data_IF_835705544149
#
_entry.id   IF_835705544149
#
_cell.length_a   1.000
_cell.length_b   1.000
_cell.length_c   1.000
_cell.angle_alpha   90.00
_cell.angle_beta   90.00
_cell.angle_gamma   90.00
#
_symmetry.space_group_name_H-M   'P 1'
#
loop_
_entity.id
_entity.type
_entity.pdbx_description
1 polymer ?
#
# COMPACT_ATOMS: atom_id res chain seq x y z
N UNK A 1 -23.83 -36.37 18.58
CA UNK A 1 -23.89 -35.21 19.51
C UNK A 1 -23.14 -33.78 18.79
N UNK A 2 -24.40 -32.63 18.70
CA UNK A 2 -23.81 -32.30 17.58
C UNK A 2 -23.13 -30.93 18.66
N UNK A 3 -21.90 -30.79 18.78
CA UNK A 3 -21.08 -29.60 19.22
C UNK A 3 -22.46 -28.15 19.61
N UNK A 4 -22.67 -27.67 19.79
CA UNK A 4 -22.74 -26.64 19.60
C UNK A 4 -21.94 -25.61 19.69
N UNK A 5 -21.97 -24.82 18.58
CA UNK A 5 -20.93 -23.77 18.39
C UNK A 5 -21.61 -22.34 19.34
N UNK A 6 -21.37 -22.34 20.21
CA UNK A 6 -21.36 -20.78 20.73
C UNK A 6 -19.84 -20.54 21.63
N UNK A 7 -19.54 -19.62 20.86
CA UNK A 7 -20.24 -18.15 20.69
C UNK A 7 -20.65 -17.08 19.83
N UNK A 8 -21.46 -16.55 19.19
CA UNK A 8 -21.66 -15.79 18.40
C UNK A 8 -20.26 -15.55 18.18
N UNK A 9 -20.29 -14.89 16.69
CA UNK A 9 -18.65 -14.50 16.24
C UNK A 9 -18.34 -13.24 16.50
N UNK A 10 -19.27 -12.28 17.15
CA UNK A 10 -18.69 -10.99 18.31
C UNK A 10 -17.49 -11.20 19.52
N UNK A 11 -17.79 -12.62 19.60
CA UNK A 11 -16.69 -13.44 20.40
C UNK A 11 -15.00 -13.47 20.05
N UNK A 12 -15.21 -13.94 18.99
CA UNK A 12 -13.78 -13.92 18.13
C UNK A 12 -13.27 -12.59 18.25
N UNK A 13 -14.11 -11.37 18.10
CA UNK A 13 -13.80 -9.85 17.92
C UNK A 13 -13.06 -9.05 18.74
N UNK A 14 -13.28 -9.72 19.99
CA UNK A 14 -12.79 -9.06 21.82
C UNK A 14 -11.25 -9.15 21.32
N UNK A 15 -11.28 -7.35 21.60
CA UNK A 15 -9.85 -6.59 21.79
C UNK A 15 -8.82 -6.51 20.78
N UNK A 16 -8.89 -7.29 19.37
CA UNK A 16 -7.94 -7.65 18.98
C UNK A 16 -8.09 -6.89 17.66
N UNK A 17 -7.49 -6.11 16.73
CA UNK A 17 -7.28 -5.87 15.65
C UNK A 17 -7.39 -6.94 14.75
N UNK A 18 -8.35 -7.80 13.96
CA UNK A 18 -8.72 -8.55 13.12
C UNK A 18 -8.39 -8.31 11.76
N UNK A 19 -7.25 -8.64 11.29
CA UNK A 19 -7.00 -8.77 9.91
C UNK A 19 -7.34 -9.55 9.01
N UNK A 20 -8.70 -8.73 8.72
CA UNK A 20 -9.87 -8.86 7.66
C UNK A 20 -9.40 -9.20 5.78
N UNK A 21 -9.47 -10.35 5.47
CA UNK A 21 -9.01 -10.45 4.04
C UNK A 21 -10.08 -9.70 2.83
N UNK A 22 -11.58 -10.04 3.48
CA UNK A 22 -12.40 -9.20 2.83
C UNK A 22 -13.11 -8.66 3.47
N UNK A 23 -13.18 -6.91 3.10
CA UNK A 23 -13.88 -5.57 3.80
C UNK A 23 -14.92 -5.63 2.78
N UNK A 24 -16.18 -4.79 3.51
CA UNK A 24 -17.17 -4.28 3.45
C UNK A 24 -17.04 -2.77 2.58
N UNK A 25 -17.74 -2.49 1.37
CA UNK A 25 -17.47 -1.61 0.99
C UNK A 25 -17.57 -0.31 1.87
N UNK A 26 -18.34 -0.37 2.85
CA UNK A 26 -18.95 0.94 3.72
C UNK A 26 -18.02 0.87 4.39
N UNK A 27 -16.90 -0.30 5.25
CA UNK A 27 -15.85 -0.10 5.80
C UNK A 27 -14.28 0.76 5.69
N UNK A 28 -14.19 0.16 3.89
CA UNK A 28 -12.86 0.80 3.04
C UNK A 28 -13.26 2.01 2.90
N UNK A 29 -14.81 2.67 2.62
CA UNK A 29 -15.02 3.80 2.28
C UNK A 29 -14.64 4.82 3.51
N UNK A 30 -15.15 4.41 4.60
CA UNK A 30 -15.07 5.12 6.25
C UNK A 30 -12.97 5.26 6.05
N UNK A 31 -12.50 3.85 6.06
CA UNK A 31 -11.29 3.85 6.42
C UNK A 31 -10.16 4.62 5.41
N UNK A 32 -10.23 5.46 3.80
CA UNK A 32 -10.27 5.86 3.01
C UNK A 32 -10.71 6.92 3.23
N UNK A 33 -11.90 7.51 3.88
CA UNK A 33 -11.97 9.19 3.91
C UNK A 33 -12.88 8.86 2.14
N UNK A 34 -13.69 8.37 2.05
CA UNK A 34 -14.41 7.90 0.45
C UNK A 34 -15.94 7.97 0.68
N UNK A 35 -16.58 8.29 -0.22
CA UNK A 35 -18.19 7.78 -0.43
C UNK A 35 -18.16 6.45 -0.56
N UNK A 36 -19.01 6.04 -0.84
CA UNK A 36 -19.19 4.55 -0.87
C UNK A 36 -19.64 4.22 -2.66
N UNK A 37 -19.86 4.94 -3.38
CA UNK A 37 -19.85 5.29 -5.68
C UNK A 37 -18.09 5.33 -4.62
N UNK A 38 -17.66 5.78 -5.05
CA UNK A 38 -16.06 5.98 -5.28
C UNK A 38 -15.25 4.87 -4.71
N UNK A 39 -15.52 4.19 -3.74
CA UNK A 39 -14.98 3.08 -3.01
C UNK A 39 -15.45 1.85 -4.33
N UNK A 40 -16.70 1.77 -4.49
CA UNK A 40 -16.81 0.42 -5.80
C UNK A 40 -16.21 0.90 -7.28
N UNK A 41 -16.25 2.09 -7.25
CA UNK A 41 -15.66 2.39 -8.58
C UNK A 41 -14.08 2.38 -8.63
N UNK A 42 -13.65 2.61 -7.49
CA UNK A 42 -12.05 2.40 -7.24
C UNK A 42 -11.59 1.06 -6.87
N UNK A 43 -12.55 -0.11 -6.72
CA UNK A 43 -12.82 -1.59 -6.08
C UNK A 43 -13.03 -2.23 -7.30
N UNK A 44 -13.64 -1.78 -8.30
CA UNK A 44 -13.65 -2.17 -9.89
C UNK A 44 -12.68 -2.14 -10.70
N UNK A 45 -11.53 -1.13 -10.62
CA UNK A 45 -10.44 -0.45 -11.40
C UNK A 45 -9.38 -1.25 -10.93
N UNK A 46 -9.70 -1.46 -9.78
CA UNK A 46 -8.19 -2.61 -8.78
C UNK A 46 -8.85 -3.85 -8.96
N UNK A 47 -9.68 -4.10 -9.37
CA UNK A 47 -10.19 -5.98 -9.90
C UNK A 47 -10.59 -6.45 -8.66
N UNK A 48 -11.00 -5.75 -7.32
CA UNK A 48 -10.98 -6.48 -6.07
C UNK A 48 -12.16 -6.32 -5.43
N UNK A 49 -13.36 -5.63 -6.46
CA UNK A 49 -14.73 -5.59 -5.95
C UNK A 49 -15.43 -7.13 -6.46
N UNK A 50 -15.55 -7.69 -5.17
CA UNK A 50 -16.98 -8.81 -5.44
C UNK A 50 -17.92 -8.31 -4.42
N UNK A 51 -19.26 -8.72 -5.68
CA UNK A 51 -21.04 -8.43 -5.59
C UNK A 51 -21.14 -9.61 -5.28
N UNK A 52 -21.68 -9.85 -4.26
CA UNK A 52 -22.66 -10.77 -3.46
C UNK A 52 -24.24 -10.16 -3.85
N UNK A 53 -25.53 -11.15 -3.00
CA UNK A 53 -26.20 -10.81 -3.29
C UNK A 53 -26.79 -9.68 -2.31
N UNK A 54 -26.58 -9.55 -1.33
CA UNK A 54 -26.48 -8.05 -0.36
C UNK A 54 -25.75 -8.06 0.22
N UNK A 55 -24.22 -8.15 -0.11
CA UNK A 55 -23.30 -7.74 0.28
C UNK A 55 -21.87 -7.34 -0.62
N UNK A 56 -21.22 -6.20 -0.80
CA UNK A 56 -20.36 -5.69 -1.60
C UNK A 56 -18.99 -6.26 -0.96
N UNK A 57 -18.14 -6.67 -1.23
CA UNK A 57 -16.86 -7.08 -0.53
C UNK A 57 -15.79 -6.45 -1.10
N UNK A 58 -14.71 -6.03 -0.59
CA UNK A 58 -13.43 -5.54 -1.21
C UNK A 58 -12.21 -6.37 -0.83
N UNK A 59 -11.55 -6.92 -1.90
CA UNK A 59 -10.27 -7.87 -1.40
C UNK A 59 -9.31 -6.80 -0.75
N UNK A 60 -9.25 -6.94 0.28
CA UNK A 60 -7.91 -5.49 0.77
C UNK A 60 -6.37 -5.68 -0.21
N UNK A 61 -5.72 -6.80 0.08
CA UNK A 61 -4.78 -6.72 -0.43
C UNK A 61 -4.69 -6.33 -1.98
N UNK A 62 -6.00 -6.69 -2.66
CA UNK A 62 -5.54 -5.92 -4.14
C UNK A 62 -6.19 -4.33 -4.46
N UNK A 63 -7.10 -4.24 -3.40
CA UNK A 63 -7.57 -2.39 -2.88
C UNK A 63 -5.79 -2.13 -3.10
N UNK A 64 -5.53 -2.36 -1.72
CA UNK A 64 -4.61 -1.83 -1.14
C UNK A 64 -3.23 -1.82 -2.10
N UNK A 65 -2.78 -2.76 -2.93
CA UNK A 65 -1.89 -2.71 -4.00
C UNK A 65 -2.06 -1.18 -4.99
N UNK A 66 -3.17 -1.51 -4.93
CA UNK A 66 -3.77 -0.38 -6.07
C UNK A 66 -3.71 0.84 -5.76
N UNK A 67 -3.85 0.94 -4.66
CA UNK A 67 -3.81 2.41 -3.62
C UNK A 67 -2.58 2.92 -3.40
N UNK A 68 -1.84 1.87 -3.36
CA UNK A 68 -0.33 2.68 -3.35
C UNK A 68 0.38 3.48 -4.21
N UNK A 69 -0.20 3.39 -5.58
CA UNK A 69 -0.27 4.30 -6.35
C UNK A 69 -0.78 5.36 -6.83
N UNK A 70 -1.98 5.78 -5.85
CA UNK A 70 -3.09 6.75 -5.76
C UNK A 70 -2.73 7.78 -4.80
N UNK A 71 -3.16 8.97 -5.48
CA UNK A 71 -2.43 10.11 -4.43
C UNK A 71 -3.71 10.95 -4.45
N UNK A 72 -3.96 11.33 -3.32
CA UNK A 72 -5.20 12.28 -3.10
C UNK A 72 -4.40 13.38 -2.97
N UNK A 73 -5.20 14.71 -4.25
CA UNK A 73 -4.66 15.86 -4.23
C UNK A 73 -5.07 16.81 -3.60
N UNK A 74 -4.39 17.54 -2.16
CA UNK A 74 -4.86 18.20 -1.20
C UNK A 74 -5.76 19.32 -1.87
N UNK A 75 -7.05 19.60 -0.64
CA UNK A 75 -7.95 20.27 -1.31
C UNK A 75 -8.84 20.11 -2.95
N UNK A 76 -8.90 18.99 -3.04
CA UNK A 76 -9.74 18.58 -3.88
C UNK A 76 -9.91 17.17 -4.14
N UNK A 77 -11.07 16.81 -4.53
CA UNK A 77 -11.59 15.06 -4.50
C UNK A 77 -11.16 14.63 -5.98
N UNK A 78 -9.55 14.94 -6.56
CA UNK A 78 -9.40 14.21 -7.39
C UNK A 78 -8.50 13.50 -7.30
N UNK A 79 -8.03 12.32 -7.38
CA UNK A 79 -7.43 11.36 -7.16
C UNK A 79 -6.07 11.02 -8.46
N UNK A 80 -5.20 11.27 -8.33
CA UNK A 80 -4.05 11.18 -9.14
C UNK A 80 -3.46 9.68 -8.99
N UNK A 81 -2.46 8.81 -10.69
CA UNK A 81 -1.18 8.16 -10.49
C UNK A 81 -0.11 9.39 -10.76
N UNK A 82 0.47 9.80 -9.25
CA UNK A 82 1.78 10.44 -9.40
C UNK A 82 3.22 9.87 -9.98
N UNK A 83 3.62 10.21 -11.16
CA UNK A 83 4.72 9.18 -11.06
C UNK A 83 5.73 10.39 -10.88
N UNK A 84 5.63 11.70 -10.64
CA UNK A 84 6.58 12.58 -10.35
C UNK A 84 6.75 13.33 -8.77
N UNK A 85 7.30 13.42 -8.42
CA UNK A 85 7.33 14.07 -6.75
C UNK A 85 8.38 15.04 -6.49
N UNK A 86 7.98 16.12 -5.95
CA UNK A 86 9.18 16.91 -5.10
C UNK A 86 9.55 16.71 -4.47
N UNK A 87 11.25 17.03 -3.84
CA UNK A 87 12.00 16.46 -2.87
C UNK A 87 11.39 16.55 -1.43
N UNK A 88 10.14 17.85 -0.71
CA UNK A 88 9.44 17.60 0.43
C UNK A 88 8.57 16.53 0.07
N UNK A 89 7.90 16.12 -1.07
CA UNK A 89 6.60 15.34 -1.36
C UNK A 89 7.26 13.93 -0.74
N UNK A 90 8.13 13.02 -1.71
CA UNK A 90 9.15 12.55 -1.82
C UNK A 90 9.74 11.81 -0.49
N UNK A 91 10.34 12.89 0.14
CA UNK A 91 10.72 13.01 1.83
C UNK A 91 9.38 11.93 2.53
N UNK A 92 8.35 12.45 2.76
CA UNK A 92 7.24 12.15 3.14
C UNK A 92 6.94 11.15 3.05
N UNK A 93 6.62 10.56 1.41
CA UNK A 93 6.07 9.43 0.79
C UNK A 93 7.18 8.04 1.38
N UNK A 94 8.19 8.33 1.23
CA UNK A 94 9.60 7.32 1.41
C UNK A 94 9.48 7.52 2.88
N UNK A 95 9.36 8.40 3.90
CA UNK A 95 9.56 8.41 4.97
C UNK A 95 11.31 8.72 5.32
N UNK A 96 11.93 9.32 3.70
CA UNK A 96 13.74 9.43 4.63
C UNK A 96 13.88 11.03 4.73
N UNK A 97 14.67 11.44 5.24
CA UNK A 97 15.27 12.55 5.50
C UNK A 97 15.68 13.25 4.66
N UNK A 98 15.17 14.71 4.56
CA UNK A 98 14.88 15.27 2.87
C UNK A 98 16.86 15.61 2.30
N UNK A 99 17.55 15.61 3.04
CA UNK A 99 19.65 15.33 2.67
C UNK A 99 19.44 13.87 2.21
N UNK A 100 19.53 12.98 2.91
CA UNK A 100 19.20 11.37 2.53
C UNK A 100 18.60 10.92 1.54
N UNK A 101 17.51 11.54 1.19
CA UNK A 101 16.89 11.58 0.08
C UNK A 101 17.17 11.98 -1.23
N UNK A 102 17.70 13.21 -1.23
CA UNK A 102 18.10 13.73 -2.23
C UNK A 102 19.89 12.58 -2.74
N UNK A 103 20.63 12.53 -1.79
CA UNK A 103 21.49 11.73 -1.98
C UNK A 103 21.62 10.49 -3.35
N UNK A 104 20.10 9.78 -2.18
CA UNK A 104 19.77 8.66 -3.23
C UNK A 104 19.20 8.40 -3.99
N UNK A 105 17.92 9.67 -4.32
CA UNK A 105 17.45 9.74 -5.62
C UNK A 105 18.46 10.14 -6.45
N UNK A 106 19.91 10.77 -6.27
CA UNK A 106 20.88 11.28 -6.78
C UNK A 106 21.48 9.70 -7.78
N UNK A 107 21.81 9.07 -6.74
CA UNK A 107 22.50 7.53 -7.00
C UNK A 107 21.96 6.65 -7.98
N UNK A 108 20.21 6.90 -7.70
CA UNK A 108 18.71 6.26 -8.54
C UNK A 108 18.96 6.57 -10.12
N UNK A 109 19.58 7.77 -10.45
CA UNK A 109 19.41 8.83 -11.56
C UNK A 109 17.69 9.05 -11.40
N UNK A 110 17.26 9.21 -10.64
CA UNK A 110 15.91 9.31 -10.79
C UNK A 110 15.38 11.14 -10.63
N UNK A 111 16.49 11.87 -10.74
CA UNK A 111 16.14 13.20 -10.16
C UNK A 111 16.21 13.92 -11.90
N UNK A 112 15.23 15.06 -11.88
CA UNK A 112 14.82 15.78 -13.03
C UNK A 112 14.96 16.82 -12.70
N UNK A 113 15.76 18.22 -13.14
CA UNK A 113 16.17 19.15 -13.19
C UNK A 113 15.01 20.32 -14.15
N UNK A 114 14.29 20.86 -13.61
CA UNK A 114 13.32 21.60 -14.31
C UNK A 114 13.86 22.84 -14.24
N UNK A 115 14.10 23.80 -15.27
CA UNK A 115 14.92 24.68 -15.26
C UNK A 115 16.01 25.23 -15.26
N UNK A 116 16.86 25.43 -15.80
CA UNK A 116 18.64 25.96 -15.57
C UNK A 116 18.63 27.42 -15.07
N UNK A 117 18.17 27.27 -13.92
CA UNK A 117 18.57 28.66 -13.22
C UNK A 117 18.52 28.84 -11.72
N UNK A 118 18.81 30.15 -11.29
CA UNK A 118 18.03 30.26 -9.80
C UNK A 118 16.56 30.00 -9.08
N UNK A 119 16.46 28.10 -8.65
CA UNK A 119 15.07 28.41 -8.63
C UNK A 119 14.63 27.21 -9.23
N UNK A 120 15.09 26.76 -10.05
CA UNK A 120 14.90 25.38 -10.81
C UNK A 120 14.26 24.30 -9.79
N UNK A 121 13.01 23.58 -9.99
CA UNK A 121 12.23 22.51 -9.40
C UNK A 121 13.35 21.47 -9.90
N UNK A 122 13.41 20.04 -8.93
CA UNK A 122 13.64 19.31 -8.98
C UNK A 122 12.34 18.28 -8.45
N UNK A 123 12.00 17.43 -9.68
CA UNK A 123 11.45 16.66 -9.55
C UNK A 123 12.03 14.95 -9.60
N UNK A 124 11.31 14.22 -8.88
CA UNK A 124 11.86 12.90 -8.98
C UNK A 124 10.61 11.82 -9.55
N UNK A 125 11.50 10.56 -9.99
CA UNK A 125 10.35 9.94 -10.77
C UNK A 125 10.76 8.66 -9.66
N UNK A 126 9.41 8.57 -8.90
CA UNK A 126 8.97 7.34 -8.16
C UNK A 126 9.80 6.06 -8.69
N UNK A 127 9.26 5.18 -10.14
CA UNK A 127 9.30 4.11 -10.70
C UNK A 127 10.96 3.91 -10.45
N UNK A 128 11.62 4.59 -10.96
CA UNK A 128 12.76 4.55 -10.75
C UNK A 128 13.60 4.28 -9.61
N UNK A 129 13.33 5.20 -8.58
CA UNK A 129 13.96 5.30 -6.99
C UNK A 129 12.95 4.07 -6.06
N UNK A 130 12.11 3.13 -6.38
CA UNK A 130 11.60 2.35 -5.75
C UNK A 130 12.96 0.94 -6.45
N UNK A 131 12.74 0.88 -7.82
CA UNK A 131 13.54 -0.14 -8.69
C UNK A 131 15.44 0.03 -7.81
N UNK A 132 15.54 1.48 -7.52
CA UNK A 132 16.88 1.59 -6.76
C UNK A 132 16.48 1.28 -5.13
N UNK A 133 16.05 1.12 -4.81
CA UNK A 133 15.68 0.55 -3.26
C UNK A 133 15.18 -0.70 -3.38
N UNK A 134 14.68 -1.54 -3.92
CA UNK A 134 14.95 -2.96 -4.02
C UNK A 134 16.12 -3.26 -3.66
N UNK A 135 17.26 -2.73 -4.27
CA UNK A 135 18.72 -3.59 -4.02
C UNK A 135 19.30 -2.86 -2.80
N UNK A 136 18.37 -2.16 -1.66
CA UNK A 136 18.89 -2.39 -0.39
C UNK A 136 18.11 -3.53 0.49
N UNK A 137 17.09 -4.26 -0.01
CA UNK A 137 16.50 -5.09 0.31
C UNK A 137 17.32 -6.25 0.75
N UNK A 138 16.80 -6.24 2.09
CA UNK A 138 17.84 -7.86 2.75
C UNK A 138 16.90 -9.04 2.74
N UNK A 139 18.11 -9.52 2.10
CA UNK A 139 17.56 -11.68 1.72
C UNK A 139 16.21 -12.07 3.48
N UNK A 140 15.55 -12.64 2.77
CA UNK A 140 14.51 -13.07 3.96
C UNK A 140 15.36 -13.96 5.03
N UNK A 141 15.46 -13.78 6.28
CA UNK A 141 16.24 -14.34 7.31
C UNK A 141 15.13 -15.37 7.64
N UNK A 142 15.56 -16.34 8.16
CA UNK A 142 14.40 -17.57 8.51
C UNK A 142 14.55 -17.21 10.01
N UNK A 143 13.20 -17.39 10.51
CA UNK A 143 13.02 -17.24 12.01
C UNK A 143 13.64 -18.36 12.73
N UNK A 144 14.15 -17.58 14.06
CA UNK A 144 15.27 -18.54 14.86
C UNK A 144 14.07 -20.47 14.97
N UNK A 145 12.94 -19.62 15.38
CA UNK A 145 11.80 -20.88 15.82
C UNK A 145 11.22 -20.56 14.62
N UNK A 146 10.94 -22.09 13.54
CA UNK A 146 9.87 -21.28 12.36
C UNK A 146 8.28 -21.31 13.08
N UNK A 147 7.58 -20.84 12.46
CA UNK A 147 6.28 -20.65 12.84
C UNK A 147 5.92 -22.60 12.22
N UNK A 148 4.75 -22.97 13.10
CA UNK A 148 4.32 -24.26 12.84
C UNK A 148 4.41 -24.46 11.38
N UNK A 149 5.10 -25.92 10.96
CA UNK A 149 5.04 -27.02 9.69
C UNK A 149 6.41 -26.02 8.68
N UNK A 150 6.80 -25.52 8.57
CA UNK A 150 7.81 -24.91 7.81
C UNK A 150 9.02 -26.37 8.00
N UNK A 151 8.51 -27.24 7.12
CA UNK A 151 9.54 -28.33 6.64
C UNK A 151 10.66 -27.52 5.84
N UNK A 152 11.62 -27.18 6.06
CA UNK A 152 13.12 -26.39 5.38
C UNK A 152 12.80 -27.18 3.94
N UNK A 153 12.43 -26.40 3.49
CA UNK A 153 12.32 -26.35 1.78
C UNK A 153 13.24 -26.00 1.40
N UNK A 154 14.55 -26.20 1.09
CA UNK A 154 15.31 -26.45 -0.34
C UNK A 154 16.40 -24.95 -0.07
N UNK A 155 17.12 -25.10 0.65
CA UNK A 155 18.79 -24.47 0.19
C UNK A 155 19.17 -25.74 -0.84
N UNK A 156 18.93 -25.36 -2.21
CA UNK A 156 19.69 -25.39 -2.71
C UNK A 156 19.69 -25.79 -4.44
N UNK A 157 20.03 -24.52 -5.20
CA UNK A 157 20.72 -24.74 -6.97
C UNK A 157 21.10 -23.16 -6.95
#
# INVERSE_FOLDING_TARGET
MVTQLQPDVRAYLHGGEVIKRYIRVEEVAHEYGFSVEETEYIAKAAGSLYKLTRIHLVKKERFDEFMKHIYKVPGTNKQIIKKFARIGEASIIYSIGRHRFIELARAAGATYKINEGTGGTVLVNLEIFDNYMEQFRQPVRPLKEPLYGQEEGELNE
#
